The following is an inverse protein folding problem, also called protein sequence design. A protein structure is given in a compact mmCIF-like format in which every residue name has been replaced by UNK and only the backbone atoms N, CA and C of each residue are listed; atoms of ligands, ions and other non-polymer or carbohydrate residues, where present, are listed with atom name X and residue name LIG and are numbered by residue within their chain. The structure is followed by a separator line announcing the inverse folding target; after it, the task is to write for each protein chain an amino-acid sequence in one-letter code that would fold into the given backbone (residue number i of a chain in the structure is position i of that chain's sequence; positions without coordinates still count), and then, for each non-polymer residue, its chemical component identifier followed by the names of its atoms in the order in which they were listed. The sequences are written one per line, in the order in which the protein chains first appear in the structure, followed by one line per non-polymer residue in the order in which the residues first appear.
data_IF_966758843495
#
_entry.id   IF_966758843495
#
_cell.length_a   1.000
_cell.length_b   1.000
_cell.length_c   1.000
_cell.angle_alpha   90.00
_cell.angle_beta   90.00
_cell.angle_gamma   90.00
#
_symmetry.space_group_name_H-M   'P 1'
#
loop_
_entity.id
_entity.type
_entity.pdbx_description
1 polymer ?
#
# COMPACT_ATOMS: atom_id res chain seq x y z
N UNK A 1 18.59 -25.51 -24.92
CA UNK A 1 17.61 -24.61 -24.33
C UNK A 1 16.95 -25.41 -22.87
N UNK A 2 16.66 -24.58 -22.11
CA UNK A 2 16.23 -25.29 -20.95
C UNK A 2 14.87 -25.57 -21.01
N UNK A 3 14.01 -26.52 -21.10
CA UNK A 3 12.70 -26.70 -20.90
C UNK A 3 12.29 -26.42 -19.68
N UNK A 4 10.88 -25.32 -19.44
CA UNK A 4 9.95 -25.25 -18.19
C UNK A 4 9.67 -26.61 -17.64
N UNK A 5 9.19 -27.60 -18.71
CA UNK A 5 9.24 -29.08 -18.05
C UNK A 5 10.80 -29.63 -17.41
N UNK A 6 10.96 -30.47 -16.81
CA UNK A 6 11.73 -31.06 -16.23
C UNK A 6 12.51 -32.19 -16.58
N UNK A 7 11.12 -33.09 -17.42
CA UNK A 7 11.40 -34.09 -17.51
C UNK A 7 11.50 -34.34 -18.74
N UNK A 8 12.29 -35.42 -19.69
CA UNK A 8 12.29 -36.11 -20.78
C UNK A 8 11.61 -36.69 -21.18
N UNK A 9 11.94 -37.33 -22.31
CA UNK A 9 10.64 -38.28 -23.17
C UNK A 9 11.05 -39.62 -22.99
N UNK A 10 12.64 -39.68 -22.35
CA UNK A 10 12.51 -41.01 -21.55
C UNK A 10 12.24 -41.56 -20.29
N UNK A 11 12.20 -40.67 -19.61
CA UNK A 11 11.50 -40.02 -18.00
C UNK A 11 9.51 -40.38 -18.43
N UNK A 12 9.68 -39.77 -19.49
CA UNK A 12 8.00 -39.87 -19.80
C UNK A 12 7.46 -41.25 -20.13
N UNK A 13 8.14 -42.11 -20.88
CA UNK A 13 8.34 -42.82 -21.17
C UNK A 13 8.11 -43.77 -20.02
N UNK A 14 9.10 -44.13 -19.20
CA UNK A 14 9.14 -44.90 -17.63
C UNK A 14 8.37 -44.48 -16.98
N UNK A 15 7.83 -43.55 -16.93
CA UNK A 15 6.57 -43.00 -16.03
C UNK A 15 5.15 -43.37 -16.32
N UNK A 16 5.08 -43.44 -17.68
CA UNK A 16 4.15 -43.94 -18.28
C UNK A 16 4.15 -45.77 -18.30
N UNK A 17 4.98 -46.59 -18.58
CA UNK A 17 5.42 -48.07 -18.35
C UNK A 17 4.76 -47.86 -16.83
N UNK A 18 5.34 -47.38 -16.22
CA UNK A 18 5.15 -47.70 -14.58
C UNK A 18 3.77 -47.67 -14.24
N UNK A 19 3.22 -46.54 -14.47
CA UNK A 19 1.65 -46.25 -14.29
C UNK A 19 0.69 -47.07 -14.98
N UNK A 20 1.30 -48.16 -16.23
CA UNK A 20 0.55 -48.93 -17.52
C UNK A 20 -0.50 -47.58 -17.81
N UNK A 21 -0.17 -46.86 -18.56
CA UNK A 21 -0.57 -46.23 -19.55
C UNK A 21 0.33 -45.97 -20.75
N UNK A 22 -0.55 -46.19 -21.98
CA UNK A 22 0.50 -45.65 -23.23
C UNK A 22 1.23 -44.67 -23.93
N UNK A 23 0.30 -43.49 -23.12
CA UNK A 23 0.51 -41.93 -23.48
C UNK A 23 -0.32 -41.23 -22.62
N UNK A 24 0.30 -39.67 -22.84
CA UNK A 24 -0.56 -38.74 -21.80
C UNK A 24 -2.39 -38.69 -22.73
N UNK A 25 -2.58 -39.09 -23.02
CA UNK A 25 -4.20 -38.90 -23.67
C UNK A 25 -4.77 -39.91 -22.59
N UNK A 26 -4.25 -41.30 -22.43
CA UNK A 26 -5.32 -42.20 -21.98
C UNK A 26 -5.11 -41.56 -20.24
N UNK A 27 -4.43 -40.61 -19.77
CA UNK A 27 -4.44 -39.89 -18.90
C UNK A 27 -5.53 -38.98 -18.76
N UNK A 28 -5.98 -38.22 -19.82
CA UNK A 28 -7.00 -37.68 -19.79
C UNK A 28 -8.39 -38.33 -20.37
N UNK A 29 -8.82 -39.83 -19.64
CA UNK A 29 -9.71 -41.07 -20.42
C UNK A 29 -10.63 -40.09 -19.09
N UNK A 30 -10.49 -39.63 -18.09
CA UNK A 30 -11.21 -39.18 -16.71
C UNK A 30 -12.41 -37.92 -16.65
N UNK A 31 -11.13 -37.01 -17.73
CA UNK A 31 -12.37 -35.88 -18.52
C UNK A 31 -13.22 -36.25 -19.73
N UNK A 32 -14.53 -36.16 -19.21
CA UNK A 32 -15.70 -36.12 -20.33
C UNK A 32 -15.42 -35.41 -21.47
N UNK A 33 -15.49 -36.11 -22.39
CA UNK A 33 -14.60 -35.90 -24.17
C UNK A 33 -15.80 -34.43 -24.84
N UNK A 34 -16.94 -34.25 -23.91
CA UNK A 34 -17.93 -32.92 -24.25
C UNK A 34 -17.04 -31.42 -23.41
N UNK A 35 -15.95 -31.73 -22.55
CA UNK A 35 -15.40 -31.18 -21.85
C UNK A 35 -14.20 -30.75 -22.33
N UNK A 36 -14.03 -31.79 -22.79
CA UNK A 36 -12.55 -31.32 -23.75
C UNK A 36 -12.47 -30.64 -25.03
N UNK A 37 -11.37 -29.55 -25.10
CA UNK A 37 -11.78 -28.43 -26.26
C UNK A 37 -10.76 -28.98 -27.31
N UNK A 38 -11.95 -29.08 -28.33
CA UNK A 38 -11.90 -29.86 -29.87
C UNK A 38 -10.50 -29.55 -30.52
N UNK A 39 -10.30 -28.29 -30.46
CA UNK A 39 -9.43 -27.15 -31.61
C UNK A 39 -7.96 -26.98 -30.39
N UNK A 40 -7.05 -26.83 -31.02
CA UNK A 40 -6.24 -26.08 -30.07
C UNK A 40 -6.19 -24.42 -29.77
N UNK A 41 -5.79 -24.28 -29.04
CA UNK A 41 -5.77 -22.61 -28.34
C UNK A 41 -5.42 -21.58 -29.49
N UNK A 42 -6.24 -20.92 -29.88
CA UNK A 42 -5.89 -19.88 -30.94
C UNK A 42 -4.37 -19.23 -30.35
N UNK A 43 -3.44 -19.63 -29.96
CA UNK A 43 -2.32 -18.68 -29.45
C UNK A 43 -1.16 -18.15 -30.81
N UNK A 44 -0.32 -17.33 -30.55
CA UNK A 44 0.88 -17.37 -31.61
C UNK A 44 1.83 -18.46 -31.24
N UNK A 45 3.07 -18.57 -32.28
CA UNK A 45 4.05 -19.52 -32.54
C UNK A 45 4.80 -18.71 -30.78
N UNK A 46 4.66 -20.08 -30.31
CA UNK A 46 6.12 -19.98 -29.15
C UNK A 46 7.50 -19.33 -29.51
N UNK A 47 7.55 -18.41 -28.82
CA UNK A 47 8.84 -17.82 -28.79
C UNK A 47 9.76 -18.56 -27.85
N UNK A 48 11.37 -18.25 -28.65
CA UNK A 48 12.60 -18.45 -27.82
C UNK A 48 11.85 -17.61 -26.35
N UNK A 49 12.88 -17.70 -25.34
CA UNK A 49 13.43 -16.83 -24.41
C UNK A 49 14.13 -15.96 -24.54
N UNK A 50 15.29 -15.86 -25.64
CA UNK A 50 16.00 -14.66 -26.12
C UNK A 50 14.54 -13.68 -27.10
N UNK A 51 14.16 -14.28 -27.61
CA UNK A 51 12.81 -13.46 -29.07
C UNK A 51 11.98 -13.19 -27.79
N UNK A 52 11.63 -13.99 -26.62
CA UNK A 52 10.40 -13.11 -25.61
C UNK A 52 11.03 -12.31 -25.00
N UNK A 53 12.23 -12.47 -24.71
CA UNK A 53 12.80 -11.22 -24.14
C UNK A 53 13.38 -9.92 -24.72
N UNK A 54 13.38 -9.94 -26.41
CA UNK A 54 13.41 -9.00 -27.04
C UNK A 54 12.09 -8.28 -27.42
N UNK A 55 11.05 -8.91 -27.05
CA UNK A 55 9.60 -8.71 -27.92
C UNK A 55 9.31 -7.78 -26.50
N UNK A 56 9.30 -8.00 -25.12
CA UNK A 56 9.07 -7.92 -23.86
C UNK A 56 9.42 -6.93 -23.52
N UNK A 57 10.79 -6.47 -24.04
CA UNK A 57 12.17 -5.10 -24.00
C UNK A 57 11.40 -4.04 -25.28
N UNK A 58 10.90 -4.60 -26.31
CA UNK A 58 10.45 -3.42 -27.32
C UNK A 58 9.21 -3.03 -26.90
N UNK A 59 8.47 -3.63 -26.33
CA UNK A 59 7.19 -3.29 -25.74
C UNK A 59 6.91 -2.14 -24.16
N UNK A 60 8.05 -2.24 -23.40
CA UNK A 60 8.43 -1.79 -22.54
C UNK A 60 8.87 -0.15 -22.50
N UNK A 61 9.87 -0.44 -23.60
CA UNK A 61 10.43 1.16 -24.40
C UNK A 61 8.80 2.13 -25.04
N UNK A 62 7.51 1.36 -25.41
CA UNK A 62 6.59 2.56 -25.31
C UNK A 62 6.19 3.05 -24.31
N UNK A 63 6.31 2.56 -22.78
CA UNK A 63 6.06 3.45 -21.70
C UNK A 63 6.92 4.31 -21.61
N UNK A 64 6.84 5.88 -20.86
CA UNK A 64 7.54 6.71 -20.26
C UNK A 64 7.25 6.81 -18.71
N UNK A 65 8.60 6.37 -17.93
CA UNK A 65 8.82 5.86 -16.38
C UNK A 65 9.31 7.13 -16.31
N UNK A 66 9.55 6.91 -14.81
CA UNK A 66 10.11 7.95 -14.00
C UNK A 66 11.64 8.08 -13.99
N UNK A 67 12.05 6.91 -15.16
CA UNK A 67 13.74 7.06 -15.78
C UNK A 67 13.90 7.87 -17.17
N UNK A 68 12.65 8.21 -18.04
CA UNK A 68 12.59 9.25 -18.76
C UNK A 68 11.83 10.43 -17.92
N UNK A 69 11.24 10.80 -16.61
CA UNK A 69 10.28 11.84 -16.25
C UNK A 69 11.11 12.33 -15.03
N UNK A 70 11.10 13.76 -14.46
CA UNK A 70 11.21 13.57 -13.08
C UNK A 70 9.79 14.12 -12.50
N UNK A 71 9.57 13.00 -11.30
CA UNK A 71 8.31 12.75 -10.80
C UNK A 71 7.89 13.65 -9.41
N UNK A 72 6.90 14.15 -9.62
CA UNK A 72 6.38 15.18 -8.73
C UNK A 72 4.63 14.95 -8.61
N UNK A 73 4.37 13.91 -9.05
CA UNK A 73 2.71 13.15 -9.01
C UNK A 73 1.94 13.02 -7.43
N UNK A 74 2.43 12.08 -6.74
CA UNK A 74 2.29 11.31 -5.40
C UNK A 74 0.76 11.28 -5.25
N UNK A 75 0.09 11.15 -4.91
CA UNK A 75 -1.48 10.82 -4.51
C UNK A 75 -1.18 9.56 -4.48
N UNK A 76 -0.90 9.35 -3.15
CA UNK A 76 -0.55 8.15 -2.48
C UNK A 76 0.23 6.84 -3.46
N UNK A 77 1.25 7.40 -4.11
CA UNK A 77 2.11 7.06 -4.81
C UNK A 77 3.39 7.40 -4.97
N UNK A 78 4.64 7.09 -4.38
CA UNK A 78 5.80 8.58 -4.40
C UNK A 78 6.94 7.92 -5.17
N UNK A 79 8.11 8.49 -5.68
CA UNK A 79 9.25 7.88 -6.51
C UNK A 79 10.06 8.34 -5.42
N UNK A 80 10.11 7.36 -4.64
CA UNK A 80 11.48 6.97 -3.49
C UNK A 80 12.84 6.29 -3.90
N UNK A 81 13.53 6.79 -3.64
CA UNK A 81 14.82 5.80 -3.67
C UNK A 81 14.62 4.42 -3.29
N UNK A 82 15.41 3.46 -3.87
CA UNK A 82 15.30 2.05 -3.74
C UNK A 82 17.10 1.65 -3.63
N UNK A 83 17.53 1.76 -2.38
CA UNK A 83 18.58 1.18 -2.01
C UNK A 83 18.77 -0.51 -3.10
N UNK A 84 19.72 -0.75 -3.81
CA UNK A 84 19.86 -1.64 -4.43
C UNK A 84 20.45 -3.09 -3.44
N UNK A 85 21.06 -2.92 -2.17
CA UNK A 85 20.89 -3.96 -1.37
C UNK A 85 19.16 -4.69 -1.26
N UNK A 86 17.95 -3.74 -1.54
CA UNK A 86 16.32 -4.34 -1.29
C UNK A 86 16.22 -5.40 -2.22
N UNK A 87 16.65 -4.77 -3.64
CA UNK A 87 16.59 -5.73 -5.23
C UNK A 87 17.25 -7.30 -4.67
N UNK A 88 18.62 -6.54 -4.32
CA UNK A 88 19.41 -8.09 -4.24
C UNK A 88 18.83 -9.12 -2.99
N UNK A 89 18.69 -8.75 -1.73
CA UNK A 89 17.89 -9.35 -0.97
C UNK A 89 16.47 -10.10 -1.43
N UNK A 90 15.45 -9.39 -1.98
CA UNK A 90 14.19 -9.55 -2.18
C UNK A 90 14.50 -10.68 -3.79
N UNK A 91 15.07 -10.95 -4.43
CA UNK A 91 15.48 -11.46 -5.26
C UNK A 91 16.37 -12.76 -5.30
N UNK A 92 16.78 -13.12 -3.86
CA UNK A 92 16.99 -14.00 -3.18
C UNK A 92 16.04 -15.37 -3.44
N UNK A 93 16.49 -16.58 -3.88
CA UNK A 93 15.89 -17.63 -4.21
C UNK A 93 15.11 -18.26 -2.62
N UNK A 94 15.37 -18.52 -1.85
CA UNK A 94 15.29 -18.54 -0.52
C UNK A 94 13.48 -17.98 0.03
N UNK A 95 13.82 -15.91 -0.66
CA UNK A 95 12.79 -15.36 -0.59
C UNK A 95 11.37 -15.37 -1.01
N UNK A 96 11.87 -15.43 -2.19
CA UNK A 96 11.40 -15.57 -3.89
C UNK A 96 10.24 -16.51 -4.34
N UNK A 97 11.10 -17.58 -3.97
CA UNK A 97 9.94 -19.03 -4.39
C UNK A 97 9.63 -19.96 -3.32
N UNK A 98 9.73 -19.43 -2.38
CA UNK A 98 9.16 -19.74 -1.03
C UNK A 98 8.26 -19.25 -1.21
N UNK A 99 6.57 -20.09 -0.40
CA UNK A 99 5.55 -19.75 -0.25
C UNK A 99 5.20 -19.29 0.93
N UNK A 100 4.23 -19.83 1.54
CA UNK A 100 3.51 -19.02 2.91
C UNK A 100 4.35 -20.38 4.16
N UNK A 101 4.76 -19.58 5.30
CA UNK A 101 5.62 -20.51 5.92
C UNK A 101 5.34 -21.42 7.01
N UNK A 102 4.34 -22.42 6.68
CA UNK A 102 3.47 -23.24 7.27
C UNK A 102 4.35 -24.31 8.09
N UNK A 103 5.64 -24.33 7.22
CA UNK A 103 6.23 -25.68 8.11
C UNK A 103 7.48 -24.37 8.66
N UNK A 104 7.11 -24.07 10.44
CA UNK A 104 8.18 -23.21 10.86
C UNK A 104 9.29 -23.89 11.01
N UNK A 105 9.77 -25.23 11.14
CA UNK A 105 11.55 -24.95 11.50
C UNK A 105 12.14 -25.30 10.54
N UNK A 106 11.41 -25.16 9.03
CA UNK A 106 12.12 -24.97 7.59
C UNK A 106 11.70 -23.38 7.17
N UNK A 107 11.44 -22.57 7.80
CA UNK A 107 10.77 -21.26 7.78
C UNK A 107 11.28 -20.61 7.99
N UNK A 108 12.33 -20.42 9.18
CA UNK A 108 12.66 -19.47 10.35
C UNK A 108 13.21 -18.23 10.11
N UNK A 109 13.80 -18.37 8.58
CA UNK A 109 14.65 -17.10 8.01
C UNK A 109 13.45 -16.20 7.84
N UNK A 110 12.05 -16.23 7.21
CA UNK A 110 11.26 -15.64 6.48
C UNK A 110 10.31 -15.18 7.83
N UNK A 111 10.08 -16.64 8.46
CA UNK A 111 9.44 -15.98 9.70
C UNK A 111 9.90 -15.09 10.62
N UNK A 112 11.12 -14.70 11.08
CA UNK A 112 11.91 -13.96 11.75
C UNK A 112 12.09 -12.70 10.77
N UNK A 113 11.86 -12.60 9.38
CA UNK A 113 11.93 -11.09 8.65
C UNK A 113 10.79 -10.96 9.37
N UNK A 114 9.52 -11.40 8.66
CA UNK A 114 8.29 -11.03 8.93
C UNK A 114 7.78 -10.15 10.44
N UNK A 115 8.54 -11.21 11.16
CA UNK A 115 8.88 -10.60 12.94
C UNK A 115 9.17 -9.31 12.99
N UNK A 116 10.67 -9.29 12.58
CA UNK A 116 10.83 -7.84 12.22
C UNK A 116 10.33 -6.74 11.41
N UNK A 117 9.75 -7.38 10.81
CA UNK A 117 8.89 -5.89 10.06
C UNK A 117 7.58 -5.70 10.81
N UNK A 118 7.23 -6.30 11.13
CA UNK A 118 5.74 -6.14 12.60
C UNK A 118 6.36 -5.34 13.26
N UNK A 119 7.56 -5.67 14.15
CA UNK A 119 8.23 -4.79 15.22
C UNK A 119 8.80 -3.59 14.96
N UNK A 120 8.90 -3.55 13.65
CA UNK A 120 9.01 -2.19 13.03
C UNK A 120 8.08 -0.91 12.87
N UNK A 121 7.24 -1.86 12.22
CA UNK A 121 5.64 -1.24 12.08
C UNK A 121 4.74 -0.81 13.77
N UNK A 122 4.82 -1.97 14.38
CA UNK A 122 4.65 -1.27 15.71
C UNK A 122 5.38 -0.54 16.37
N UNK A 123 6.92 -0.07 16.17
CA UNK A 123 7.63 0.74 16.88
C UNK A 123 6.83 2.07 15.78
N UNK A 124 7.03 2.23 14.62
CA UNK A 124 6.50 3.39 14.08
C UNK A 124 5.26 4.12 14.20
N UNK A 125 4.22 3.28 14.16
CA UNK A 125 2.83 3.51 14.48
C UNK A 125 2.35 3.60 16.06
N UNK A 126 3.17 3.09 17.12
CA UNK A 126 2.85 2.98 18.65
C UNK A 126 1.70 2.38 18.63
N UNK A 127 1.50 1.32 18.08
CA UNK A 127 0.93 -0.21 18.00
C UNK A 127 1.16 -1.31 18.97
N UNK A 128 0.54 -2.30 18.85
CA UNK A 128 0.84 -3.06 19.98
C UNK A 128 1.07 -4.72 19.16
N UNK A 129 0.37 -4.74 18.02
CA UNK A 129 0.37 -6.07 17.28
C UNK A 129 0.22 -5.30 15.73
N UNK A 130 1.12 -5.75 14.55
CA UNK A 130 1.15 -5.20 13.45
C UNK A 130 1.00 -7.32 12.55
N UNK A 131 -0.26 -6.92 11.49
CA UNK A 131 0.25 -8.14 10.46
C UNK A 131 1.48 -8.27 9.80
N UNK A 132 1.35 -9.73 9.08
CA UNK A 132 2.57 -9.75 7.96
C UNK A 132 2.18 -9.28 6.82
N UNK A 133 1.91 -7.82 6.62
CA UNK A 133 1.07 -7.36 5.09
C UNK A 133 -0.21 -7.45 4.92
N UNK A 134 -0.87 -6.40 4.29
CA UNK A 134 -2.02 -6.85 3.82
C UNK A 134 -1.76 -6.29 1.71
N UNK A 135 -2.44 -6.09 0.80
CA UNK A 135 -2.82 -6.15 -0.02
C UNK A 135 -2.26 -4.80 -1.04
N UNK A 136 -3.10 -3.73 -0.24
CA UNK A 136 -2.63 -2.54 -0.40
C UNK A 136 -2.86 -1.62 0.42
N UNK A 137 -2.90 0.05 0.71
CA UNK A 137 -3.05 0.76 1.74
C UNK A 137 -4.89 0.78 1.77
N UNK A 138 -5.55 1.01 0.38
CA UNK A 138 -7.39 0.83 0.61
C UNK A 138 -7.80 -0.12 0.97
N UNK A 139 -7.01 -1.52 1.10
CA UNK A 139 -7.88 -2.86 0.99
C UNK A 139 -7.79 -2.82 2.79
N UNK A 140 -6.40 -2.26 3.43
CA UNK A 140 -6.11 -2.19 4.43
C UNK A 140 -7.22 -1.40 5.27
N UNK A 141 -7.11 -0.44 4.77
CA UNK A 141 -8.39 0.81 5.13
C UNK A 141 -9.56 0.31 5.24
N UNK A 142 -9.92 -0.67 4.29
CA UNK A 142 -11.56 -0.85 4.13
C UNK A 142 -11.81 -2.72 5.22
N UNK A 143 -10.73 -2.84 5.54
CA UNK A 143 -10.50 -3.93 6.63
C UNK A 143 -10.41 -3.39 7.81
N UNK A 144 -10.51 -2.23 7.97
CA UNK A 144 -10.13 -1.37 9.64
C UNK A 144 -11.57 -1.38 9.86
N UNK A 145 -12.31 -1.19 8.76
CA UNK A 145 -13.84 -0.59 8.91
C UNK A 145 -14.56 -2.39 8.93
N UNK A 146 -14.33 -2.92 8.62
CA UNK A 146 -15.02 -4.00 8.86
C UNK A 146 -14.44 -4.84 10.61
N UNK A 147 -12.73 -4.68 10.93
CA UNK A 147 -12.54 -4.86 11.80
C UNK A 147 -13.40 -3.88 13.36
N UNK A 148 -14.08 -2.85 12.54
CA UNK A 148 -14.30 -2.21 13.89
C UNK A 148 -15.84 -2.59 13.85
N UNK A 149 -16.14 -2.27 12.51
CA UNK A 149 -17.65 -2.85 13.06
C UNK A 149 -18.01 -4.11 13.43
N UNK A 150 -17.28 -5.01 13.31
CA UNK A 150 -17.33 -6.75 13.96
C UNK A 150 -16.93 -6.61 15.57
N UNK A 151 -16.01 -5.30 15.82
CA UNK A 151 -15.82 -5.31 17.19
C UNK A 151 -16.78 -4.84 18.04
N UNK A 152 -17.40 -3.75 17.40
CA UNK A 152 -18.39 -3.26 18.58
C UNK A 152 -19.65 -3.31 18.10
N UNK A 153 -19.74 -4.16 17.05
CA UNK A 153 -21.81 -4.55 16.35
C UNK A 153 -22.36 -3.78 16.05
N UNK A 154 -21.03 -2.33 15.52
CA UNK A 154 -22.29 -1.79 14.67
C UNK A 154 -22.17 -1.45 13.10
N UNK A 155 -23.11 -0.92 12.53
CA UNK A 155 -22.46 -1.11 11.23
C UNK A 155 -23.12 0.22 10.18
N UNK A 156 -22.35 1.36 11.16
CA UNK A 156 -22.25 2.84 10.96
C UNK A 156 -20.63 2.97 11.07
N UNK A 157 -20.03 4.00 9.78
CA UNK A 157 -18.75 4.83 9.80
C UNK A 157 -18.74 5.78 9.47
N UNK A 158 -17.95 6.75 10.26
CA UNK A 158 -17.58 8.03 9.76
C UNK A 158 -16.32 7.96 9.24
N UNK A 159 -16.31 8.80 8.28
CA UNK A 159 -14.80 8.55 7.12
C UNK A 159 -14.38 9.86 7.05
N UNK A 160 -13.14 10.47 7.20
CA UNK A 160 -12.92 11.80 6.75
C UNK A 160 -12.97 11.94 4.83
N UNK A 161 -13.45 12.72 4.14
CA UNK A 161 -13.20 13.38 2.74
C UNK A 161 -12.09 13.59 2.71
N UNK A 162 -10.98 13.84 3.67
CA UNK A 162 -9.52 13.87 3.19
C UNK A 162 -9.11 12.54 3.41
N UNK A 163 -9.45 11.24 3.39
CA UNK A 163 -8.93 10.24 3.26
C UNK A 163 -8.72 9.94 1.47
N UNK A 164 -7.57 9.20 0.95
CA UNK A 164 -7.41 8.89 -0.34
C UNK A 164 -8.40 8.88 -0.95
N UNK A 165 -9.06 9.41 -2.06
CA UNK A 165 -10.55 8.81 -2.59
C UNK A 165 -10.42 7.51 -3.08
N UNK A 166 -9.79 7.08 -3.69
CA UNK A 166 -9.42 5.09 -4.21
C UNK A 166 -9.79 4.67 -3.02
N UNK A 167 -9.02 5.00 -1.55
CA UNK A 167 -9.08 4.38 -0.25
C UNK A 167 -10.57 4.52 0.21
N UNK A 168 -10.92 5.52 -0.01
CA UNK A 168 -12.48 5.26 0.40
C UNK A 168 -13.54 4.81 -0.94
N UNK A 169 -13.12 4.78 -2.13
CA UNK A 169 -14.05 3.63 -3.06
C UNK A 169 -14.35 2.58 -2.64
N UNK A 170 -12.26 2.05 -2.61
CA UNK A 170 -12.54 0.95 -1.88
C UNK A 170 -13.47 0.45 -0.70
N UNK A 171 -13.31 1.04 0.04
CA UNK A 171 -14.25 0.99 1.63
C UNK A 171 -15.99 0.75 1.39
N UNK A 172 -16.36 1.52 0.54
CA UNK A 172 -17.67 1.92 -0.28
C UNK A 172 -18.22 0.74 -0.98
N UNK A 173 -17.32 0.24 -1.34
CA UNK A 173 -17.28 -0.96 -2.56
C UNK A 173 -17.45 -2.22 -1.46
N UNK A 174 -16.79 -2.36 -0.62
CA UNK A 174 -16.76 -3.28 0.77
C UNK A 174 -17.89 -2.93 1.58
N UNK A 175 -18.28 -1.98 1.69
CA UNK A 175 -19.45 -1.54 2.36
C UNK A 175 -20.69 -1.55 2.05
N UNK A 176 -20.81 -1.55 0.62
CA UNK A 176 -21.93 -1.72 -0.12
C UNK A 176 -22.02 -3.67 -0.15
N UNK A 177 -21.22 -4.51 0.02
CA UNK A 177 -21.39 -5.64 -0.47
C UNK A 177 -22.12 -6.37 1.52
N UNK A 178 -21.57 -5.47 2.29
CA UNK A 178 -21.91 -6.18 3.85
C UNK A 178 -23.12 -5.16 4.48
N UNK A 179 -24.00 -4.50 3.66
CA UNK A 179 -24.89 -3.06 4.62
C UNK A 179 -24.70 -2.51 5.31
N UNK A 180 -23.14 -2.26 5.37
CA UNK A 180 -22.13 -1.27 6.37
C UNK A 180 -22.58 0.55 5.84
N UNK A 181 -22.89 1.51 7.02
CA UNK A 181 -23.47 2.74 6.35
C UNK A 181 -21.91 3.14 6.05
N UNK A 182 -21.26 4.38 5.41
CA UNK A 182 -20.46 4.86 5.37
C UNK A 182 -20.50 6.62 5.34
N UNK A 183 -20.80 7.16 6.18
CA UNK A 183 -20.97 8.79 6.58
C UNK A 183 -19.25 9.23 6.02
N UNK A 184 -19.66 10.16 5.13
CA UNK A 184 -18.49 11.30 4.90
C UNK A 184 -18.48 12.52 5.86
N UNK A 185 -17.40 12.89 6.69
CA UNK A 185 -17.19 13.82 7.46
C UNK A 185 -16.16 14.78 6.37
N UNK A 186 -16.63 16.63 6.28
CA UNK A 186 -16.80 17.01 5.65
C UNK A 186 -15.27 17.60 5.78
N UNK A 187 -14.22 18.56 4.67
CA UNK A 187 -13.42 19.27 5.01
C UNK A 187 -13.51 20.51 5.45
N UNK A 188 -13.16 20.97 6.35
CA UNK A 188 -12.90 22.37 6.93
C UNK A 188 -11.49 22.79 6.94
N UNK A 189 -11.34 24.09 5.56
CA UNK A 189 -10.07 24.52 5.87
C UNK A 189 -8.85 23.58 5.39
N UNK A 190 -9.25 22.18 5.10
CA UNK A 190 -8.36 21.06 4.32
C UNK A 190 -7.96 20.79 5.59
N UNK A 191 -8.96 20.68 6.60
CA UNK A 191 -8.82 19.40 7.50
C UNK A 191 -9.76 19.06 7.64
N UNK A 192 -9.86 17.73 8.61
CA UNK A 192 -11.29 17.17 8.26
C UNK A 192 -11.73 17.74 9.75
N UNK A 193 -12.88 18.22 9.89
CA UNK A 193 -13.85 18.59 10.64
C UNK A 193 -14.01 17.77 12.08
N UNK A 194 -13.53 18.12 13.10
CA UNK A 194 -13.31 17.12 14.49
C UNK A 194 -14.61 17.47 15.24
N UNK A 195 -15.90 18.39 14.81
CA UNK A 195 -16.91 18.32 15.64
C UNK A 195 -17.84 17.77 15.15
N UNK A 196 -17.78 16.52 15.95
CA UNK A 196 -18.61 15.52 15.93
C UNK A 196 -19.87 15.37 16.23
N UNK A 197 -20.36 16.62 17.02
CA UNK A 197 -21.61 16.57 17.65
C UNK A 197 -23.15 16.70 16.92
N UNK A 198 -22.39 16.34 15.46
CA UNK A 198 -24.06 16.41 14.30
C UNK A 198 -24.33 15.31 14.30
N UNK A 199 -23.90 13.85 14.73
CA UNK A 199 -23.58 12.45 14.78
C UNK A 199 -23.86 11.67 15.78
N UNK A 200 -24.64 10.73 15.57
CA UNK A 200 -25.10 9.50 16.65
C UNK A 200 -23.48 9.07 17.06
N UNK A 201 -23.08 9.55 17.75
CA UNK A 201 -21.44 8.03 18.34
C UNK A 201 -21.93 6.83 18.59
N UNK A 202 -22.89 7.41 19.40
CA UNK A 202 -22.88 5.83 19.72
C UNK A 202 -23.79 4.35 19.04
N UNK A 203 -24.08 4.82 17.89
CA UNK A 203 -24.74 4.25 16.46
C UNK A 203 -23.19 3.84 15.75
N UNK A 204 -22.36 4.55 15.54
CA UNK A 204 -21.04 4.42 15.00
C UNK A 204 -19.74 3.47 15.37
N UNK A 205 -19.17 3.07 14.93
CA UNK A 205 -18.46 1.80 14.93
C UNK A 205 -16.86 2.07 14.94
N UNK A 206 -16.85 3.13 13.93
CA UNK A 206 -15.37 3.90 13.66
C UNK A 206 -15.12 5.38 13.21
N UNK A 207 -14.70 6.01 13.55
CA UNK A 207 -14.12 7.17 12.91
C UNK A 207 -12.81 6.86 12.20
N UNK A 208 -12.95 7.34 11.00
CA UNK A 208 -11.92 6.74 9.83
C UNK A 208 -11.09 8.04 9.46
N UNK A 209 -9.94 8.69 9.74
CA UNK A 209 -9.21 9.59 8.99
C UNK A 209 -7.88 9.08 8.34
N UNK A 210 -7.17 10.19 7.89
CA UNK A 210 -5.66 9.92 6.82
C UNK A 210 -5.26 11.19 7.62
N UNK A 211 -3.88 10.76 7.92
CA UNK A 211 -2.70 12.27 8.31
C UNK A 211 -1.56 11.22 8.51
N UNK A 212 -0.79 12.43 7.13
CA UNK A 212 -1.05 13.30 6.22
C UNK A 212 -2.18 12.85 5.33
N UNK A 213 -3.53 13.52 4.91
CA UNK A 213 -4.22 13.51 4.34
C UNK A 213 -4.22 13.38 2.73
N UNK A 214 -5.46 13.25 2.04
CA UNK A 214 -4.99 13.22 0.35
C UNK A 214 -4.55 14.76 -0.08
N UNK A 215 -4.96 15.66 0.86
CA UNK A 215 -4.05 17.27 0.23
C UNK A 215 -2.99 17.60 0.87
N UNK A 216 -2.38 16.47 1.47
CA UNK A 216 -1.02 16.31 1.97
C UNK A 216 -0.93 17.12 3.92
N UNK A 217 -2.11 17.99 4.25
CA UNK A 217 -2.22 18.38 5.34
C UNK A 217 -2.49 17.58 6.36
N UNK A 218 -1.88 17.86 7.78
CA UNK A 218 -1.70 17.02 8.48
C UNK A 218 -2.51 17.35 9.99
N UNK A 219 -3.58 16.23 10.04
CA UNK A 219 -4.96 16.24 10.56
C UNK A 219 -4.29 16.29 12.91
N UNK A 220 -4.93 16.82 13.29
CA UNK A 220 -5.36 16.69 14.55
C UNK A 220 -6.04 15.08 14.93
N UNK A 221 -5.39 14.50 15.03
CA UNK A 221 -5.98 13.11 15.52
C UNK A 221 -6.00 13.07 17.37
N UNK A 222 -5.49 14.22 17.71
CA UNK A 222 -6.14 14.03 19.72
C UNK A 222 -7.49 14.56 19.34
N UNK A 223 -7.91 15.86 18.28
CA UNK A 223 -9.36 16.31 18.67
C UNK A 223 -10.29 14.75 18.46
N UNK A 224 -10.03 14.15 17.75
CA UNK A 224 -10.91 13.09 17.79
C UNK A 224 -10.98 11.88 18.99
N UNK A 225 -9.94 11.54 19.73
CA UNK A 225 -9.69 10.92 20.21
C UNK A 225 -10.65 10.37 21.78
N UNK A 226 -11.18 11.54 22.56
CA UNK A 226 -11.88 11.28 23.31
C UNK A 226 -13.12 11.71 22.79
N UNK A 227 -14.13 12.47 22.16
CA UNK A 227 -15.10 11.89 21.59
C UNK A 227 -15.50 11.05 21.15
N UNK A 228 -14.81 9.78 20.47
CA UNK A 228 -14.97 8.76 19.72
C UNK A 228 -15.16 7.89 20.82
N UNK A 229 -13.77 7.89 21.66
CA UNK A 229 -13.86 6.82 23.12
C UNK A 229 -14.76 7.04 23.88
N UNK A 230 -15.60 7.80 24.39
CA UNK A 230 -16.50 8.05 24.75
C UNK A 230 -17.86 7.33 24.53
N UNK A 231 -17.90 7.02 23.79
CA UNK A 231 -19.19 6.48 22.74
C UNK A 231 -18.70 4.87 22.78
N UNK A 232 -17.67 4.74 22.97
CA UNK A 232 -16.64 3.29 22.46
C UNK A 232 -16.87 3.07 20.89
N UNK A 233 -16.86 4.18 20.21
CA UNK A 233 -16.15 3.61 18.73
C UNK A 233 -14.88 3.78 18.92
N UNK A 234 -14.22 3.29 17.57
CA UNK A 234 -12.81 2.99 17.45
C UNK A 234 -12.04 4.61 16.81
N UNK A 235 -11.11 4.64 16.85
CA UNK A 235 -10.30 5.80 15.96
C UNK A 235 -9.48 5.06 15.03
N UNK A 236 -9.61 5.28 13.58
CA UNK A 236 -8.87 4.54 12.47
C UNK A 236 -8.02 5.63 12.14
N UNK A 237 -6.53 5.61 11.77
CA UNK A 237 -5.87 6.57 11.54
C UNK A 237 -5.27 5.79 10.66
N UNK A 238 -5.15 6.07 8.91
CA UNK A 238 -4.55 5.99 7.76
C UNK A 238 -3.26 7.15 7.48
N UNK A 239 -1.53 6.07 7.67
CA UNK A 239 -1.06 7.32 7.90
C UNK A 239 0.16 6.81 6.70
N UNK A 240 1.16 8.22 6.24
CA UNK A 240 2.16 7.71 5.13
C UNK A 240 3.41 7.11 6.68
N UNK A 241 3.89 6.08 6.25
CA UNK A 241 4.83 5.69 7.22
C UNK A 241 6.17 6.55 7.24
N UNK A 242 6.41 7.00 6.42
CA UNK A 242 7.81 8.14 6.38
C UNK A 242 6.99 9.47 7.28
N UNK A 243 6.20 9.70 7.23
CA UNK A 243 5.80 11.07 7.89
C UNK A 243 5.77 10.55 9.21
N UNK A 244 5.81 9.38 10.19
CA UNK A 244 6.00 9.00 11.10
C UNK A 244 7.59 9.21 12.12
N UNK A 245 8.55 9.19 11.29
CA UNK A 245 9.86 9.48 11.04
C UNK A 245 9.61 10.76 11.80
N UNK A 246 8.82 11.72 12.00
CA UNK A 246 8.89 13.21 12.27
C UNK A 246 7.63 13.36 13.22
N UNK A 247 6.46 12.74 13.20
CA UNK A 247 5.52 12.89 13.49
C UNK A 247 4.87 12.32 14.96
N UNK A 248 3.86 12.24 15.43
CA UNK A 248 4.06 11.78 16.91
C UNK A 248 3.43 10.32 16.22
N UNK A 249 4.02 9.50 16.91
CA UNK A 249 2.95 7.78 16.89
C UNK A 249 1.41 8.13 16.84
N UNK A 250 0.84 7.56 15.83
CA UNK A 250 -0.93 8.14 16.11
C UNK A 250 -1.26 7.12 17.02
N UNK A 251 -0.98 5.94 17.35
CA UNK A 251 -0.90 4.96 18.72
C UNK A 251 -0.76 6.00 19.98
N UNK A 252 0.06 6.97 20.29
CA UNK A 252 -0.24 7.37 21.43
C UNK A 252 -1.10 8.78 21.60
N UNK A 253 -1.34 9.21 20.09
CA UNK A 253 -2.69 10.19 19.70
C UNK A 253 -3.84 9.72 19.62
N UNK A 254 -3.93 8.40 20.60
CA UNK A 254 -5.78 7.59 20.77
C UNK A 254 -6.01 6.73 19.40
N UNK A 255 -5.10 6.52 18.41
CA UNK A 255 -5.87 5.56 17.61
C UNK A 255 -5.87 4.35 18.38
N UNK A 256 -6.84 3.51 17.93
CA UNK A 256 -6.74 2.24 18.05
C UNK A 256 -6.34 0.96 16.73
N UNK A 257 -6.61 1.42 15.44
CA UNK A 257 -6.39 1.23 14.40
C UNK A 257 -5.08 2.45 13.67
N UNK A 258 -4.58 1.53 12.84
CA UNK A 258 -3.42 2.28 12.05
C UNK A 258 -3.70 1.75 11.05
N UNK A 259 -3.59 2.36 10.10
CA UNK A 259 -3.38 1.38 8.35
C UNK A 259 -2.40 2.39 7.52
N UNK A 260 -1.87 2.07 6.24
CA UNK A 260 -1.27 2.82 5.43
C UNK A 260 -0.95 2.24 4.42
N UNK A 261 -0.02 2.87 3.37
CA UNK A 261 0.22 2.18 2.04
C UNK A 261 1.69 2.03 2.31
N UNK A 262 2.83 1.00 2.29
CA UNK A 262 4.06 0.82 2.44
C UNK A 262 4.81 1.10 1.46
N UNK A 263 4.54 1.53 0.07
CA UNK A 263 5.57 1.56 -0.78
C UNK A 263 6.12 1.92 -0.69
N UNK A 264 6.46 3.56 -0.62
CA UNK A 264 7.63 3.98 0.09
C UNK A 264 8.68 3.71 0.77
N UNK A 265 8.45 2.58 1.38
CA UNK A 265 9.47 1.64 2.39
C UNK A 265 10.11 0.57 0.81
N UNK A 266 10.72 1.04 0.17
CA UNK A 266 11.48 0.25 -0.88
C UNK A 266 10.45 -0.56 -1.74
N UNK A 267 9.65 -0.26 -2.16
CA UNK A 267 8.97 -0.73 -2.99
C UNK A 267 8.52 0.20 -4.35
N UNK A 268 8.84 -0.34 -5.78
CA UNK A 268 8.26 0.61 -6.62
C UNK A 268 7.32 0.83 -6.75
N UNK A 269 7.14 1.55 -7.81
CA UNK A 269 5.46 2.43 -8.07
C UNK A 269 5.10 1.07 -9.16
N UNK A 270 5.37 0.99 -9.82
CA UNK A 270 5.30 -0.67 -10.74
C UNK A 270 4.00 -0.05 -11.55
N UNK A 271 3.62 1.14 -12.13
CA UNK A 271 2.11 1.05 -12.50
C UNK A 271 0.66 0.87 -11.47
N UNK A 272 1.34 1.03 -10.05
CA UNK A 272 -0.08 0.29 -9.21
C UNK A 272 -0.14 -0.28 -8.15
N UNK A 273 1.80 -1.54 -8.84
CA UNK A 273 1.68 -2.64 -7.62
C UNK A 273 2.38 -3.54 -8.29
N UNK A 274 2.98 -5.16 -7.46
CA UNK A 274 2.68 -4.86 -5.94
C UNK A 274 2.83 -4.05 -5.07
N UNK A 275 1.68 -3.39 -4.18
CA UNK A 275 2.24 -2.39 -2.73
C UNK A 275 2.07 -3.14 -1.56
N UNK A 276 2.25 -2.55 -0.84
CA UNK A 276 2.16 -2.92 1.02
C UNK A 276 0.90 -2.59 1.75
N UNK A 277 0.14 -3.56 1.92
CA UNK A 277 -1.06 -2.28 2.77
C UNK A 277 -0.49 -2.41 4.62
N UNK A 278 -0.19 -1.43 5.25
CA UNK A 278 0.15 -1.70 6.79
C UNK A 278 -1.24 -1.71 7.44
N UNK A 279 -1.09 -2.93 8.54
CA UNK A 279 -2.43 -2.60 9.41
C UNK A 279 -1.86 -2.92 10.92
N UNK A 280 -2.09 -2.29 11.66
CA UNK A 280 -1.50 -2.49 13.24
C UNK A 280 -2.32 -2.13 14.03
N UNK A 281 -2.58 -2.44 15.28
CA UNK A 281 -3.85 -2.25 16.48
C UNK A 281 -3.50 -2.20 17.82
N UNK A 282 -4.16 -1.61 18.62
CA UNK A 282 -4.44 -1.75 20.44
C UNK A 282 -4.48 -3.41 20.50
N UNK A 283 -3.58 -4.20 21.45
CA UNK A 283 -3.79 -4.88 22.23
C UNK A 283 -5.22 -5.64 22.24
N UNK A 284 -6.27 -5.05 22.57
CA UNK A 284 -7.74 -5.35 22.43
C UNK A 284 -8.32 -6.07 21.55
N UNK A 285 -7.39 -5.59 20.20
CA UNK A 285 -8.32 -5.69 18.82
C UNK A 285 -7.05 -6.80 18.31
N UNK A 286 -6.10 -7.56 18.51
CA UNK A 286 -5.41 -8.56 17.84
C UNK A 286 -5.99 -9.61 17.43
N UNK A 287 -7.01 -10.09 18.05
CA UNK A 287 -7.94 -11.57 17.90
C UNK A 287 -9.07 -11.29 16.63
N UNK A 288 -8.69 -10.15 16.09
CA UNK A 288 -9.75 -9.58 14.87
C UNK A 288 -8.55 -8.85 13.84
N UNK A 289 -7.38 -9.21 14.33
CA UNK A 289 -6.75 -8.53 12.99
C UNK A 289 -6.31 -9.15 12.13
N UNK A 290 -6.84 -8.75 10.22
CA UNK A 290 -7.06 -9.25 9.37
C UNK A 290 -5.82 -9.93 8.89
N UNK A 291 -5.54 -11.17 8.42
CA UNK A 291 -3.85 -11.73 7.58
C UNK A 291 -2.98 -12.54 8.91
N UNK A 292 -2.13 -12.73 8.69
CA UNK A 292 -1.46 -13.22 8.74
C UNK A 292 -0.80 -12.82 10.54
N UNK A 293 -0.19 -13.62 11.23
CA UNK A 293 0.82 -12.61 12.55
C UNK A 293 1.68 -13.66 12.44
N UNK A 294 2.89 -13.07 12.77
CA UNK A 294 4.22 -14.24 12.89
C UNK A 294 4.25 -13.74 14.72
N UNK A 295 4.65 -14.61 15.75
CA UNK A 295 5.21 -14.81 17.35
C UNK A 295 6.24 -15.42 17.00
N UNK A 296 6.82 -14.41 18.61
CA UNK A 296 7.84 -15.50 19.20
C UNK A 296 7.43 -16.41 19.67
N UNK A 297 8.28 -17.52 20.06
CA UNK A 297 7.76 -19.18 20.52
C UNK A 297 8.98 -19.45 21.22
N UNK A 298 9.20 -20.82 21.82
CA UNK A 298 10.33 -21.69 22.26
C UNK A 298 10.20 -22.99 21.47
N UNK A 299 11.23 -23.42 21.29
CA UNK A 299 11.34 -25.45 20.82
C UNK A 299 10.88 -25.90 21.64
N UNK A 300 11.32 -27.60 21.30
CA UNK A 300 11.61 -28.46 22.77
C UNK A 300 12.59 -28.68 23.33
N UNK A 301 13.00 -27.62 22.45
CA UNK A 301 15.06 -27.19 23.36
C UNK A 301 15.01 -26.30 24.20
N UNK A 302 14.12 -25.01 23.60
CA UNK A 302 14.01 -24.27 24.76
C UNK A 302 14.56 -22.86 23.80
N UNK A 303 15.00 -23.06 22.94
CA UNK A 303 15.46 -22.19 21.57
C UNK A 303 14.41 -21.28 21.25
N UNK A 304 14.62 -19.83 21.11
CA UNK A 304 13.58 -19.32 20.65
C UNK A 304 13.80 -19.32 19.01
N UNK A 305 11.94 -18.98 18.68
CA UNK A 305 11.62 -19.44 17.49
C UNK A 305 10.49 -18.71 17.19
N UNK A 306 10.38 -18.49 15.49
CA UNK A 306 9.21 -17.87 14.95
C UNK A 306 7.93 -18.89 14.40
N UNK A 307 6.79 -18.29 14.99
CA UNK A 307 5.59 -19.09 14.44
C UNK A 307 4.87 -18.13 13.68
N UNK A 308 3.94 -19.07 12.17
CA UNK A 308 2.90 -18.21 12.22
C UNK A 308 1.21 -18.31 13.89
N UNK A 309 0.90 -17.65 14.18
CA UNK A 309 0.28 -17.74 15.44
C UNK A 309 -1.04 -17.04 15.40
N UNK A 310 -2.29 -17.22 15.74
CA UNK A 310 -3.64 -16.86 15.96
C UNK A 310 -4.04 -17.46 14.52
N UNK A 311 -3.68 -18.57 14.04
CA UNK A 311 -4.22 -19.08 12.67
C UNK A 311 -5.41 -19.06 12.33
N UNK A 312 -6.50 -19.39 14.17
CA UNK A 312 -7.83 -19.86 14.36
C UNK A 312 -8.54 -18.78 13.34
N UNK A 313 -7.93 -17.30 13.46
CA UNK A 313 -8.56 -16.08 12.54
C UNK A 313 -8.78 -16.52 11.12
N UNK A 314 -7.96 -16.58 10.68
CA UNK A 314 -7.81 -17.10 9.00
C UNK A 314 -8.61 -18.27 8.31
N UNK A 315 -8.70 -17.49 7.45
CA UNK A 315 -10.29 -18.60 6.54
C UNK A 315 -9.72 -19.75 5.71
N UNK A 316 -8.46 -20.81 6.15
CA UNK A 316 -7.76 -22.49 5.98
C UNK A 316 -8.66 -22.86 7.02
N UNK A 317 -8.79 -22.03 8.30
CA UNK A 317 -9.88 -22.98 9.70
C UNK A 317 -10.94 -22.53 9.74
N UNK A 318 -11.13 -21.21 9.74
CA UNK A 318 -12.40 -20.68 10.47
C UNK A 318 -13.55 -19.97 8.43
N UNK A 319 -13.24 -20.42 7.33
CA UNK A 319 -13.97 -20.27 6.34
C UNK A 319 -14.76 -18.79 6.28
N UNK A 320 -15.82 -18.76 6.28
CA UNK A 320 -16.70 -17.89 6.30
C UNK A 320 -17.47 -17.27 7.77
N UNK A 321 -16.04 -18.10 8.73
CA UNK A 321 -16.26 -16.78 9.98
C UNK A 321 -15.19 -16.44 10.02
N UNK A 322 -14.22 -16.22 9.24
CA UNK A 322 -12.33 -15.88 9.46
C UNK A 322 -12.91 -14.43 9.38
N UNK A 323 -11.92 -13.78 9.81
CA UNK A 323 -11.61 -12.27 10.13
C UNK A 323 -11.62 -11.73 8.91
N UNK A 324 -11.05 -12.18 7.56
CA UNK A 324 -10.87 -11.80 6.52
C UNK A 324 -10.56 -12.92 5.41
N UNK A 325 -11.36 -12.89 4.19
CA UNK A 325 -10.84 -13.95 2.93
C UNK A 325 -9.41 -13.48 2.58
N UNK A 326 -8.75 -12.91 2.92
CA UNK A 326 -6.89 -12.99 2.68
C UNK A 326 -6.31 -13.99 2.68
N UNK A 327 -5.35 -14.61 1.91
CA UNK A 327 -4.83 -15.66 2.00
C UNK A 327 -3.34 -15.75 1.39
N UNK A 328 -3.31 -15.74 0.27
CA UNK A 328 -1.41 -14.45 -0.28
C UNK A 328 -1.94 -13.00 0.07
N UNK A 329 -0.79 -12.95 0.60
CA UNK A 329 -0.76 -11.12 0.98
C UNK A 329 0.81 -10.79 0.10
N UNK A 330 1.58 -9.35 0.25
CA UNK A 330 2.71 -8.95 0.08
C UNK A 330 3.98 -9.17 1.16
N UNK A 331 4.30 -10.56 1.14
CA UNK A 331 4.91 -11.04 2.01
C UNK A 331 6.61 -10.51 1.34
N UNK A 332 6.65 -10.83 0.24
CA UNK A 332 7.65 -10.14 -0.53
C UNK A 332 7.97 -8.47 -0.79
N UNK A 333 7.17 -7.79 -0.53
CA UNK A 333 7.12 -6.13 -0.25
C UNK A 333 7.36 -6.05 1.19
N UNK A 334 6.52 -6.75 2.32
CA UNK A 334 7.07 -6.79 3.38
C UNK A 334 8.11 -6.77 3.89
N UNK A 335 9.15 -8.12 2.82
CA UNK A 335 10.66 -8.02 3.30
C UNK A 335 11.26 -6.50 2.55
N UNK A 336 11.25 -6.32 2.00
CA UNK A 336 11.44 -5.28 1.11
C UNK A 336 11.73 -4.05 1.75
N UNK A 337 10.18 -3.63 2.52
CA UNK A 337 9.68 -2.56 3.62
C UNK A 337 10.94 -3.09 4.62
N UNK A 338 11.07 -3.72 5.38
CA UNK A 338 12.25 -4.94 6.14
C UNK A 338 13.59 -4.61 6.50
N UNK A 339 13.80 -4.59 5.23
CA UNK A 339 15.47 -4.32 4.43
C UNK A 339 15.34 -2.77 4.41
N UNK A 340 14.60 -2.01 4.19
CA UNK A 340 14.92 -0.65 3.63
C UNK A 340 14.70 0.23 5.45
N UNK A 341 14.24 -0.36 6.26
CA UNK A 341 14.02 -0.22 7.29
C UNK A 341 15.32 -0.04 8.11
N UNK A 342 15.74 -1.62 8.17
CA UNK A 342 17.02 -1.60 8.77
C UNK A 342 18.72 -1.32 8.34
N UNK A 343 18.24 -1.11 6.95
CA UNK A 343 19.53 0.02 6.45
C UNK A 343 19.48 1.22 6.49
N UNK A 344 18.20 1.89 6.93
CA UNK A 344 18.04 3.05 7.05
C UNK A 344 18.62 3.55 8.71
N UNK A 345 17.83 2.59 9.42
CA UNK A 345 17.40 2.67 10.92
C UNK A 345 16.68 3.96 11.23
N UNK A 346 16.84 4.14 12.70
CA UNK A 346 15.82 5.27 12.90
C UNK A 346 16.37 6.39 13.02
N UNK A 347 17.77 7.28 12.42
CA UNK A 347 18.05 8.32 12.12
C UNK A 347 18.24 8.52 10.27
N UNK A 348 18.48 6.91 9.68
CA UNK A 348 18.41 7.55 8.48
C UNK A 348 17.17 7.82 7.62
N UNK A 349 15.95 6.88 8.35
CA UNK A 349 14.81 7.21 8.34
C UNK A 349 14.23 8.71 8.49
N UNK A 350 14.90 9.34 9.61
CA UNK A 350 14.19 10.63 9.99
C UNK A 350 14.98 11.39 9.17
N UNK A 351 16.28 10.81 8.99
CA UNK A 351 17.34 12.01 7.79
C UNK A 351 15.91 12.26 6.47
N UNK A 352 15.82 10.92 5.83
CA UNK A 352 15.00 11.15 4.96
C UNK A 352 13.75 11.47 4.97
N UNK A 353 12.92 11.48 5.74
CA UNK A 353 11.88 12.82 6.35
C UNK A 353 11.93 13.67 6.11
N UNK A 354 13.13 14.24 6.30
CA UNK A 354 13.50 15.48 6.68
C UNK A 354 14.05 16.22 5.18
N UNK A 355 14.29 15.55 4.25
CA UNK A 355 14.61 15.70 3.29
C UNK A 355 13.17 15.38 1.95
N UNK A 356 12.42 14.96 2.58
CA UNK A 356 10.97 15.41 2.29
C UNK A 356 10.43 16.37 2.73
N UNK A 357 10.31 16.87 3.93
CA UNK A 357 9.93 17.76 4.34
C UNK A 357 10.60 19.49 3.54
N UNK A 358 11.47 18.95 4.13
CA UNK A 358 12.61 20.35 3.48
C UNK A 358 12.49 21.09 1.91
N UNK A 359 12.54 19.67 1.15
CA UNK A 359 12.15 19.69 -0.05
C UNK A 359 10.89 20.16 -0.60
N UNK A 360 9.49 19.66 -0.37
CA UNK A 360 8.30 19.99 -0.13
C UNK A 360 8.14 21.27 0.19
N UNK A 361 8.93 21.58 1.11
CA UNK A 361 8.37 23.58 1.33
C UNK A 361 9.06 24.50 0.67
N UNK A 362 10.37 24.14 0.29
CA UNK A 362 11.42 24.43 -1.05
C UNK A 362 10.57 24.69 -2.36
N UNK A 363 9.95 24.02 -2.78
CA UNK A 363 9.29 23.47 -3.61
C UNK A 363 7.73 24.47 -3.80
N UNK A 364 6.95 24.16 -2.53
CA UNK A 364 5.98 24.87 -2.81
C UNK A 364 5.96 26.93 -2.62
N UNK A 365 6.75 26.87 -1.75
CA UNK A 365 7.14 28.52 -1.47
C UNK A 365 7.57 29.05 -2.68
N UNK A 366 8.43 28.22 -3.72
CA UNK A 366 8.92 28.95 -5.04
C UNK A 366 8.15 29.02 -6.12
N UNK A 367 6.58 27.24 -5.78
CA UNK A 367 5.70 27.74 -6.82
C UNK A 367 4.93 29.18 -6.43
N UNK A 368 4.58 29.04 -5.27
CA UNK A 368 3.95 30.22 -4.82
C UNK A 368 4.30 31.35 -5.32
N UNK A 369 5.37 31.64 -5.24
CA UNK A 369 6.14 32.99 -5.97
C UNK A 369 5.41 33.32 -7.44
N UNK A 370 4.81 32.36 -7.89
CA UNK A 370 4.47 32.51 -9.49
C UNK A 370 3.23 33.12 -9.20
N UNK A 371 2.85 33.97 -10.00
CA UNK A 371 1.41 34.39 -10.48
C UNK A 371 0.85 34.05 -10.90
N UNK A 372 -0.61 33.06 -10.28
CA UNK A 372 -1.79 32.18 -10.23
C UNK A 372 -1.31 31.51 -9.60
N UNK A 373 -0.73 31.05 -8.42
CA UNK A 373 -0.41 29.81 -8.13
C UNK A 373 -0.07 30.18 -6.82
N UNK A 374 -1.14 29.75 -5.33
CA UNK A 374 -1.45 29.52 -4.00
C UNK A 374 -1.63 28.42 -3.53
N UNK A 375 -1.18 28.31 -2.69
CA UNK A 375 -1.68 27.00 -1.58
C UNK A 375 -2.59 26.68 -1.31
N UNK A 376 -3.27 25.96 -1.99
CA UNK A 376 -4.88 25.53 -1.41
C UNK A 376 -5.14 26.18 0.55
N UNK A 377 -4.67 25.46 0.96
CA UNK A 377 -4.85 25.51 2.30
C UNK A 377 -3.06 25.95 2.97
N UNK A 378 -3.60 27.04 4.11
CA UNK A 378 -2.34 27.33 4.93
C UNK A 378 -2.47 26.54 6.19
N UNK A 379 -2.15 24.85 6.44
CA UNK A 379 -2.31 24.35 6.89
C UNK A 379 -1.00 23.42 6.82
N UNK A 380 -0.02 22.91 8.28
CA UNK A 380 1.31 22.19 7.86
C UNK A 380 0.83 21.08 6.92
N UNK A 381 2.01 20.75 6.32
CA UNK A 381 1.90 19.69 5.38
C UNK A 381 3.31 19.07 5.68
N UNK A 382 3.35 17.60 5.21
CA UNK A 382 4.52 16.57 5.11
C UNK A 382 5.48 16.90 3.90
N UNK A 383 5.04 15.83 3.05
CA UNK A 383 6.43 15.84 1.65
C UNK A 383 4.78 15.88 0.22
N UNK A 384 3.95 16.07 0.69
CA UNK A 384 3.01 16.10 -0.60
C UNK A 384 2.34 17.42 -0.21
N UNK A 385 1.47 18.48 -1.24
CA UNK A 385 0.94 19.59 -0.88
C UNK A 385 -0.10 19.85 -1.97
N UNK A 386 -1.24 20.60 -2.18
CA UNK A 386 -2.21 20.68 -2.78
C UNK A 386 -2.04 22.41 -3.13
N UNK A 387 -1.94 22.70 -4.57
CA UNK A 387 -1.90 24.05 -5.02
C UNK A 387 -3.03 24.45 -5.77
N UNK A 388 -3.25 25.61 -5.35
CA UNK A 388 -4.63 25.81 -6.44
C UNK A 388 -3.72 26.77 -7.59
N UNK A 389 -4.25 26.67 -9.25
CA UNK A 389 -3.83 27.06 -10.54
C UNK A 389 -4.93 27.91 -10.67
N UNK A 390 -5.23 29.52 -11.40
CA UNK A 390 -5.79 30.15 -11.61
C UNK A 390 -6.28 29.74 -12.98
N UNK A 391 -5.08 28.95 -13.75
CA UNK A 391 -5.92 28.32 -15.20
C UNK A 391 -6.39 27.03 -14.93
N UNK A 392 -5.71 26.32 -16.37
CA UNK A 392 -6.88 25.42 -16.87
C UNK A 392 -5.34 23.97 -15.95
N UNK A 393 -5.74 23.63 -14.93
CA UNK A 393 -4.71 22.31 -14.72
C UNK A 393 -4.62 21.17 -14.94
N UNK A 394 -5.40 20.52 -16.17
CA UNK A 394 -5.21 19.55 -16.81
C UNK A 394 -4.48 20.56 -18.18
N UNK A 395 -4.41 21.23 -18.83
CA UNK A 395 -3.52 21.77 -19.77
C UNK A 395 -1.87 22.25 -19.39
N UNK A 396 -2.45 22.41 -17.76
CA UNK A 396 -1.36 22.69 -17.32
C UNK A 396 -0.15 21.23 -17.67
N UNK A 397 -0.57 20.48 -16.54
CA UNK A 397 -0.37 18.79 -16.49
C UNK A 397 0.29 18.13 -17.77
N UNK A 398 -0.30 18.29 -19.11
CA UNK A 398 0.09 18.08 -20.38
C UNK A 398 0.91 18.49 -20.98
N UNK A 399 1.37 19.93 -20.78
CA UNK A 399 2.47 20.60 -21.22
C UNK A 399 3.87 20.41 -20.56
N UNK A 400 3.58 20.49 -18.86
CA UNK A 400 4.65 19.78 -18.18
C UNK A 400 5.16 18.44 -18.25
N UNK A 401 4.30 17.43 -18.79
CA UNK A 401 4.84 15.97 -19.01
C UNK A 401 5.74 16.28 -20.25
N UNK A 402 4.78 17.18 -21.83
CA UNK A 402 5.83 17.40 -22.70
C UNK A 402 7.29 17.94 -22.31
N UNK A 403 7.11 18.54 -21.48
CA UNK A 403 8.62 19.14 -20.81
C UNK A 403 9.64 17.86 -19.98
N UNK A 404 9.51 16.93 -19.59
CA UNK A 404 9.74 15.93 -18.83
C UNK A 404 9.45 15.57 -17.38
N UNK A 405 8.21 16.85 -16.71
CA UNK A 405 7.55 16.52 -15.64
C UNK A 405 6.70 15.91 -15.29
N UNK A 406 6.33 14.96 -14.44
CA UNK A 406 5.36 14.40 -14.25
C UNK A 406 4.63 15.19 -12.92
N UNK A 407 3.33 15.57 -13.13
CA UNK A 407 2.66 16.41 -12.14
C UNK A 407 1.38 15.97 -11.66
N UNK A 408 0.52 16.53 -10.64
CA UNK A 408 -0.51 16.42 -10.33
C UNK A 408 -0.82 14.81 -9.52
N UNK A 409 -2.13 14.11 -9.26
CA UNK A 409 -2.92 14.27 -10.22
C UNK A 409 -3.78 15.61 -10.40
N UNK A 410 -4.59 16.08 -11.20
CA UNK A 410 -5.44 17.25 -11.23
C UNK A 410 -6.79 16.50 -10.04
N UNK A 411 -7.01 17.35 -9.32
CA UNK A 411 -8.21 16.80 -8.34
C UNK A 411 -9.68 17.35 -8.53
N UNK A 412 -9.96 17.70 -9.60
CA UNK A 412 -11.31 17.76 -10.54
C UNK A 412 -12.00 16.59 -10.39
N UNK A 413 -11.16 15.66 -10.84
CA UNK A 413 -11.12 14.09 -11.27
C UNK A 413 -12.33 13.08 -10.15
N UNK A 414 -11.64 14.03 -8.56
CA UNK A 414 -12.14 13.25 -7.43
C UNK A 414 -13.43 14.46 -6.91
N UNK A 415 -13.34 15.60 -7.31
CA UNK A 415 -14.39 16.34 -6.89
C UNK A 415 -15.01 17.79 -7.75
N UNK A 416 -15.70 18.34 -7.68
CA UNK A 416 -16.16 19.24 -8.23
C UNK A 416 -15.52 20.78 -7.72
N UNK A 417 -15.23 20.48 -6.49
CA UNK A 417 -14.57 21.61 -5.75
C UNK A 417 -13.55 22.07 -5.41
N UNK A 418 -12.56 20.78 -6.22
CA UNK A 418 -11.04 21.08 -6.43
C UNK A 418 -10.85 21.12 -8.00
N UNK A 419 -11.69 21.91 -8.48
CA UNK A 419 -11.57 21.68 -10.01
C UNK A 419 -9.99 22.50 -10.55
N UNK A 420 -9.31 23.60 -9.33
CA UNK A 420 -8.65 24.35 -9.55
C UNK A 420 -7.31 23.85 -8.60
N UNK A 421 -7.12 22.29 -7.77
CA UNK A 421 -6.58 21.83 -7.71
C UNK A 421 -5.92 20.89 -8.29
N UNK A 422 -4.62 21.32 -7.90
CA UNK A 422 -3.26 19.99 -8.19
C UNK A 422 -2.21 19.41 -7.17
N UNK A 423 -2.31 18.07 -6.89
CA UNK A 423 -0.94 17.93 -5.93
C UNK A 423 0.61 17.82 -6.58
N UNK A 424 1.31 17.76 -5.89
CA UNK A 424 2.57 18.03 -5.73
C UNK A 424 3.53 17.06 -4.39
N UNK A 425 4.02 15.88 -4.98
CA UNK A 425 4.61 15.87 -3.91
C UNK A 425 6.53 15.59 -4.19
N UNK A 426 7.21 15.70 -2.95
CA UNK A 426 8.40 15.97 -2.93
C UNK A 426 9.08 14.62 -2.08
N UNK A 427 9.82 13.57 -2.69
CA UNK A 427 10.92 12.80 -2.13
C UNK A 427 12.25 13.47 -1.82
N UNK A 428 12.87 12.55 -1.17
CA UNK A 428 14.44 12.11 -1.01
C UNK A 428 15.15 12.61 -2.47
N UNK A 429 14.45 11.35 -3.70
CA UNK A 429 14.81 11.30 -4.44
C UNK A 429 15.22 12.73 -5.57
N UNK A 430 14.29 13.49 -5.50
CA UNK A 430 14.56 14.91 -6.04
C UNK A 430 15.70 16.11 -5.76
N UNK A 431 16.06 16.47 -6.45
CA UNK A 431 17.08 17.22 -6.50
C UNK A 431 16.48 18.62 -6.58
N UNK A 432 17.15 19.67 -5.96
CA UNK A 432 17.29 21.18 -6.12
C UNK A 432 17.49 21.54 -7.45
N UNK A 433 18.56 21.33 -8.17
CA UNK A 433 18.48 21.63 -9.83
C UNK A 433 17.15 20.98 -10.59
N UNK A 434 16.26 20.18 -10.32
CA UNK A 434 15.05 19.41 -10.46
C UNK A 434 13.85 20.18 -10.44
N UNK A 435 14.08 20.53 -9.64
CA UNK A 435 12.84 21.66 -8.48
C UNK A 435 12.76 22.99 -9.14
N UNK A 436 14.11 23.44 -9.31
CA UNK A 436 14.50 24.66 -10.03
C UNK A 436 13.84 24.78 -11.43
N UNK A 437 14.57 23.65 -12.10
CA UNK A 437 13.62 23.40 -13.71
C UNK A 437 12.40 23.68 -13.43
N UNK A 438 11.90 22.75 -13.15
CA UNK A 438 9.49 22.58 -12.38
C UNK A 438 9.99 24.04 -12.51
N UNK A 439 10.15 24.75 -11.42
CA UNK A 439 9.43 26.57 -11.24
C UNK A 439 9.23 27.50 -12.39
N UNK A 440 10.78 26.93 -13.28
CA UNK A 440 11.18 28.09 -14.41
C UNK A 440 10.11 27.39 -15.43
N UNK A 441 9.85 25.95 -15.80
CA UNK A 441 9.05 25.32 -16.59
C UNK A 441 8.09 25.99 -16.04
N UNK A 442 7.13 26.17 -15.44
CA UNK A 442 6.31 27.02 -14.82
C UNK A 442 5.74 28.27 -15.25
N UNK A 443 6.65 29.19 -14.94
CA UNK A 443 6.75 30.28 -15.23
C UNK A 443 7.22 30.35 -16.43
N UNK A 444 6.93 29.84 -17.91
CA UNK A 444 7.30 30.30 -19.00
C UNK A 444 5.76 29.81 -19.56
N UNK A 445 4.99 28.91 -18.74
CA UNK A 445 3.61 27.78 -19.50
C UNK A 445 2.85 28.27 -18.93
N UNK A 446 2.95 28.88 -17.50
CA UNK A 446 1.75 29.19 -16.82
C UNK A 446 0.89 30.40 -17.25
#
# INVERSE_FOLDING_TARGET
MDHFLPHTEDELKEMFFRIGVKDFSELLKTIPPELLLKKELNLPVSLSELEALAQLKETSYKNRSEDCYTCFMGGGAYDHFIPAAVDAIISRSEFYTAYTPYQAEVSQGTLQAIYEYQSMICALTGMDAANASHYDGATALAEAMYLACNQTRREKVLVSEGVNPHYRQVMETYAHASGIDVITIPLKNGLTDSDLSGYDLTSVAAVMIQSPNFLGVIEDIVAFSQPVHDTKALLTVSVDPISLALLEAPGNLGADIVTGEGQGLGNALNYGGPYLGIFAVKKPLMRRLPGRIIGATVDNQGRRGFVMTLQTREQHIRRDKATSNICTNESLCALAACVTLELLGEEGLKEMAELCLQKAHYLADNICAIEGFELAYKQPFFKEFAVRYTGEVEKLTDKLADKGFLVGPGLVRFSDDWKDLLLFAVTEKRTKVEMDRLVETLRSIA
#
